data_IF_102043637973
#
_entry.id   IF_102043637973
#
_cell.length_a   1.000
_cell.length_b   1.000
_cell.length_c   1.000
_cell.angle_alpha   90.00
_cell.angle_beta   90.00
_cell.angle_gamma   90.00
#
_symmetry.space_group_name_H-M   'P 1'
#
loop_
_entity.id
_entity.type
_entity.pdbx_description
1 polymer ?
#
# COMPACT_ATOMS: atom_id res chain seq x y z
N UNK A 1 47.21 -4.54 -32.41
CA UNK A 1 45.98 -5.29 -31.12
C UNK A 1 45.92 -4.25 -30.20
N UNK A 2 46.15 -2.88 -30.35
CA UNK A 2 45.60 -2.24 -28.94
C UNK A 2 44.57 -1.32 -29.67
N UNK A 3 43.49 -1.64 -30.88
CA UNK A 3 41.93 -1.24 -31.07
C UNK A 3 41.62 -1.53 -30.64
N UNK A 4 41.57 -3.19 -30.70
CA UNK A 4 40.80 -4.16 -30.76
C UNK A 4 40.68 -4.49 -28.49
N UNK A 5 41.63 -3.93 -28.19
CA UNK A 5 41.76 -4.16 -26.57
C UNK A 5 40.86 -2.60 -26.29
N UNK A 6 40.39 -1.75 -27.03
CA UNK A 6 39.56 -0.38 -26.46
C UNK A 6 38.33 -0.78 -26.97
N UNK A 7 38.20 -1.37 -27.71
CA UNK A 7 36.70 -1.64 -28.28
C UNK A 7 36.08 -2.92 -27.11
N UNK A 8 36.83 -3.63 -26.74
CA UNK A 8 36.34 -4.71 -25.86
C UNK A 8 36.27 -3.87 -24.41
N UNK A 9 37.23 -2.96 -24.04
CA UNK A 9 36.98 -2.29 -22.58
C UNK A 9 35.52 -1.59 -23.20
N UNK A 10 35.29 -0.79 -23.87
CA UNK A 10 34.32 -0.20 -23.80
C UNK A 10 32.67 -0.88 -24.36
N UNK A 11 33.22 -2.35 -24.75
CA UNK A 11 32.05 -3.49 -24.44
C UNK A 11 31.59 -3.47 -23.09
N UNK A 12 32.53 -3.95 -22.45
CA UNK A 12 32.21 -4.14 -21.24
C UNK A 12 31.86 -3.00 -19.70
N UNK A 13 32.20 -1.77 -19.91
CA UNK A 13 31.87 -1.10 -19.24
C UNK A 13 29.82 -0.93 -19.35
N UNK A 14 29.93 -0.76 -21.17
CA UNK A 14 28.54 -0.89 -21.27
C UNK A 14 27.51 -1.68 -20.70
N UNK A 15 28.21 -3.28 -20.67
CA UNK A 15 27.34 -4.18 -19.71
C UNK A 15 27.22 -3.98 -18.14
N UNK A 16 27.66 -3.33 -17.46
CA UNK A 16 27.98 -2.70 -15.98
C UNK A 16 26.67 -1.96 -15.78
N UNK A 17 25.68 -1.64 -16.32
CA UNK A 17 24.67 -1.05 -16.08
C UNK A 17 23.57 -1.17 -15.79
N UNK A 18 23.70 -2.25 -14.74
CA UNK A 18 22.08 -2.40 -13.86
C UNK A 18 21.69 -1.65 -13.24
N UNK A 19 20.23 -0.94 -13.77
CA UNK A 19 19.83 0.10 -12.85
C UNK A 19 19.78 -0.30 -11.50
N UNK A 20 20.27 0.18 -10.25
CA UNK A 20 19.71 -0.01 -9.03
C UNK A 20 18.40 -0.95 -8.66
N UNK A 21 17.98 -1.80 -7.84
CA UNK A 21 17.32 -2.53 -7.31
C UNK A 21 16.43 -1.34 -6.90
N UNK A 22 14.94 -2.07 -7.01
CA UNK A 22 13.65 -1.17 -6.52
C UNK A 22 13.60 0.16 -6.90
N UNK A 23 12.49 0.61 -7.14
CA UNK A 23 12.11 1.96 -7.35
C UNK A 23 10.97 1.88 -6.73
N UNK A 24 10.39 3.53 -6.08
CA UNK A 24 9.24 3.88 -5.45
C UNK A 24 8.37 3.85 -5.92
N UNK A 25 7.28 3.12 -5.74
CA UNK A 25 5.77 2.43 -6.79
C UNK A 25 5.01 3.22 -5.51
N UNK A 26 3.56 3.58 -6.26
CA UNK A 26 2.73 4.02 -6.03
C UNK A 26 1.58 2.81 -5.41
N UNK A 27 1.83 1.84 -5.84
CA UNK A 27 1.05 0.95 -5.42
C UNK A 27 2.09 -0.72 -5.32
N UNK A 28 1.64 -1.44 -4.75
CA UNK A 28 2.41 -3.03 -4.44
C UNK A 28 1.14 -3.82 -4.63
N UNK A 29 1.63 -5.19 -5.22
CA UNK A 29 0.59 -6.29 -5.08
C UNK A 29 1.00 -7.05 -4.82
N UNK A 30 0.45 -8.37 -3.57
CA UNK A 30 1.13 -9.85 -3.34
C UNK A 30 1.67 -10.83 -4.48
N UNK A 31 0.22 -10.89 -5.79
CA UNK A 31 1.12 -11.07 -6.80
C UNK A 31 0.68 -10.28 -8.07
N UNK A 32 1.57 -10.31 -9.11
CA UNK A 32 1.61 -9.53 -10.53
C UNK A 32 1.34 -7.75 -9.90
N UNK A 33 0.97 -7.13 -10.99
CA UNK A 33 1.28 -5.71 -10.68
C UNK A 33 -0.55 -5.19 -10.38
N UNK A 34 -0.58 -3.58 -9.74
CA UNK A 34 -1.76 -3.08 -8.96
C UNK A 34 -2.85 -2.69 -10.48
N UNK A 35 -3.70 -3.18 -10.54
CA UNK A 35 -4.71 -2.95 -11.49
C UNK A 35 -4.57 -1.36 -11.76
N UNK A 36 -4.79 -0.41 -11.03
CA UNK A 36 -4.77 0.74 -10.82
C UNK A 36 -3.42 1.75 -11.62
N UNK A 37 -3.87 2.47 -12.67
CA UNK A 37 -2.49 2.93 -12.93
C UNK A 37 -1.71 4.37 -11.73
N UNK A 38 -0.68 4.60 -12.06
CA UNK A 38 -0.31 5.95 -11.35
C UNK A 38 -0.73 7.17 -11.35
N UNK A 39 -1.42 7.77 -10.36
CA UNK A 39 -2.28 9.11 -10.91
C UNK A 39 -3.58 8.66 -10.52
N UNK A 40 -4.19 7.61 -11.14
CA UNK A 40 -5.81 7.50 -10.64
C UNK A 40 -6.42 8.07 -9.70
N UNK A 41 -7.54 8.99 -10.13
CA UNK A 41 -8.22 9.40 -9.34
C UNK A 41 -9.08 9.26 -7.68
N UNK A 42 -9.20 7.52 -8.03
CA UNK A 42 -10.34 7.08 -6.78
C UNK A 42 -10.29 5.73 -7.12
N UNK A 43 -10.49 4.75 -6.96
CA UNK A 43 -11.09 3.19 -6.40
C UNK A 43 -12.19 3.00 -7.41
N UNK A 44 -12.60 1.87 -8.01
CA UNK A 44 -13.23 1.80 -8.86
C UNK A 44 -14.65 1.58 -8.08
N UNK A 45 -14.61 1.14 -6.92
CA UNK A 45 -16.00 1.11 -6.53
C UNK A 45 -16.76 2.21 -5.77
N UNK A 46 -15.84 3.14 -5.68
CA UNK A 46 -16.19 4.14 -5.26
C UNK A 46 -17.09 5.23 -5.73
N UNK A 47 -18.42 5.84 -5.48
CA UNK A 47 -19.28 6.92 -6.00
C UNK A 47 -18.31 8.60 -5.84
N UNK A 48 -17.49 8.73 -6.71
CA UNK A 48 -16.69 10.37 -6.61
C UNK A 48 -17.80 11.34 -6.40
N UNK A 49 -18.77 11.62 -6.67
CA UNK A 49 -19.76 12.32 -6.58
C UNK A 49 -20.72 12.41 -5.07
N UNK A 50 -20.08 11.58 -4.27
CA UNK A 50 -20.92 10.95 -3.07
C UNK A 50 -21.12 12.78 -2.45
N UNK A 51 -22.35 12.70 -2.13
CA UNK A 51 -22.47 14.14 -1.09
C UNK A 51 -22.14 14.02 0.19
N UNK A 52 -21.36 14.86 0.38
CA UNK A 52 -20.50 15.50 1.74
C UNK A 52 -21.60 15.86 2.53
N UNK A 53 -21.36 15.68 4.38
CA UNK A 53 -22.59 16.20 5.40
C UNK A 53 -23.26 14.74 5.49
N UNK A 54 -24.29 15.42 6.71
CA UNK A 54 -24.81 14.37 7.35
C UNK A 54 -24.31 13.43 8.58
N UNK A 55 -25.37 12.80 9.19
CA UNK A 55 -24.84 11.21 9.57
C UNK A 55 -25.59 10.02 9.80
N UNK A 56 -24.61 9.48 9.96
CA UNK A 56 -24.87 7.89 9.48
C UNK A 56 -24.71 7.09 11.22
N UNK A 57 -25.90 5.89 11.53
CA UNK A 57 -25.84 5.12 12.78
C UNK A 57 -25.53 4.22 12.23
N UNK A 58 -24.71 3.43 13.01
CA UNK A 58 -24.80 2.08 13.04
C UNK A 58 -25.36 0.60 14.00
N UNK A 59 -25.72 -0.17 13.74
CA UNK A 59 -25.98 -0.72 15.09
C UNK A 59 -25.15 -2.31 14.92
N UNK A 60 -24.90 -2.18 15.93
CA UNK A 60 -24.17 -3.82 16.36
C UNK A 60 -24.55 -4.72 17.36
N UNK A 61 -24.44 -5.84 17.24
CA UNK A 61 -25.23 -6.94 18.22
C UNK A 61 -23.68 -6.88 19.76
N UNK A 62 -23.87 -6.60 20.41
CA UNK A 62 -22.98 -7.10 21.75
C UNK A 62 -22.76 -6.18 22.17
N UNK A 63 -21.98 -6.20 23.05
CA UNK A 63 -21.44 -4.39 24.06
C UNK A 63 -19.24 -4.51 23.83
N UNK A 64 -19.36 -3.05 24.56
CA UNK A 64 -17.75 -3.04 24.13
C UNK A 64 -17.38 -2.44 25.71
N UNK A 65 -16.11 -2.83 25.91
CA UNK A 65 -15.34 -2.12 27.46
C UNK A 65 -13.93 -1.23 27.48
N UNK A 66 -13.87 -1.63 25.78
CA UNK A 66 -12.38 -0.68 25.62
C UNK A 66 -12.27 -0.40 24.22
N UNK A 67 -11.32 0.46 24.01
CA UNK A 67 -11.02 1.21 22.88
C UNK A 67 -9.56 1.13 22.05
N UNK A 68 -8.73 0.07 22.49
CA UNK A 68 -6.98 -0.36 21.89
C UNK A 68 -7.75 -1.76 21.30
N UNK A 69 -7.92 -1.96 20.39
CA UNK A 69 -7.78 -3.23 19.35
C UNK A 69 -6.15 -4.15 18.91
N UNK A 70 -5.66 -3.30 19.64
CA UNK A 70 -4.46 -4.18 19.19
C UNK A 70 -3.39 -4.98 20.84
N UNK A 71 -4.24 -4.97 21.68
CA UNK A 71 -4.48 -5.63 22.99
C UNK A 71 -5.05 -7.28 23.37
N UNK A 72 -3.98 -7.98 23.59
CA UNK A 72 -5.22 -9.36 24.20
C UNK A 72 -6.44 -9.06 25.29
N UNK A 73 -6.44 -7.92 26.00
CA UNK A 73 -7.66 -8.05 26.77
C UNK A 73 -8.36 -7.21 26.36
N UNK A 74 -9.92 -7.77 26.37
CA UNK A 74 -10.98 -7.20 25.18
C UNK A 74 -11.01 -7.22 24.03
N UNK A 75 -9.92 -7.85 23.52
CA UNK A 75 -9.82 -8.23 22.14
C UNK A 75 -11.08 -8.32 21.20
N UNK A 76 -12.31 -9.24 22.02
CA UNK A 76 -13.81 -9.36 21.60
C UNK A 76 -14.69 -8.55 21.71
N UNK A 77 -14.26 -7.35 22.59
CA UNK A 77 -15.41 -6.71 22.96
C UNK A 77 -14.81 -4.92 22.76
N UNK A 78 -13.91 -4.85 21.57
CA UNK A 78 -13.52 -3.81 21.86
C UNK A 78 -14.34 -3.21 20.95
N UNK A 79 -14.10 -1.50 20.68
CA UNK A 79 -15.00 -0.91 19.69
C UNK A 79 -15.35 -1.00 18.71
N UNK A 80 -15.73 -1.28 17.78
CA UNK A 80 -16.30 -1.41 16.27
C UNK A 80 -15.44 0.13 15.52
N UNK A 81 -15.18 0.03 14.34
CA UNK A 81 -14.54 1.39 13.84
C UNK A 81 -13.27 1.53 14.15
N UNK A 82 -13.05 1.15 15.11
CA UNK A 82 -10.96 1.41 15.39
C UNK A 82 -10.75 1.06 14.55
N UNK A 83 -10.56 -0.26 14.00
CA UNK A 83 -10.08 -0.58 13.08
C UNK A 83 -11.14 -2.33 12.71
N UNK A 84 -11.55 -2.05 11.55
CA UNK A 84 -12.82 -2.58 11.25
C UNK A 84 -12.92 -2.57 9.56
N UNK A 85 -12.81 -4.31 9.52
CA UNK A 85 -13.35 -4.92 8.20
C UNK A 85 -14.47 -4.31 7.69
N UNK A 86 -15.69 -4.10 7.99
CA UNK A 86 -16.69 -3.82 7.46
C UNK A 86 -16.80 -2.11 7.60
N UNK A 87 -16.47 -1.37 8.75
CA UNK A 87 -16.54 -0.12 8.28
C UNK A 87 -15.29 0.92 8.03
N UNK A 88 -14.36 0.27 8.19
CA UNK A 88 -12.76 0.57 7.44
C UNK A 88 -12.10 0.58 8.60
N UNK A 89 -11.05 1.71 8.65
CA UNK A 89 -10.25 2.38 9.76
C UNK A 89 -10.65 3.60 9.95
N UNK A 90 -11.24 4.05 11.03
CA UNK A 90 -11.96 5.04 11.13
C UNK A 90 -11.13 6.27 12.19
N UNK A 91 -10.13 5.59 12.65
CA UNK A 91 -9.36 5.99 13.70
C UNK A 91 -7.82 5.89 13.53
N UNK A 92 -7.55 4.30 13.42
CA UNK A 92 -6.25 4.43 13.01
C UNK A 92 -5.86 3.83 11.56
N UNK A 93 -4.76 4.40 11.02
CA UNK A 93 -4.63 3.91 9.59
C UNK A 93 -3.24 3.08 9.67
N UNK A 94 -3.36 2.80 8.25
CA UNK A 94 -1.86 1.58 7.82
C UNK A 94 -1.13 2.83 6.94
N UNK A 95 -0.04 2.28 6.71
CA UNK A 95 0.82 2.95 5.64
C UNK A 95 0.03 2.90 4.14
N UNK A 96 -0.34 2.10 4.12
CA UNK A 96 -1.21 1.87 2.15
C UNK A 96 -2.54 1.06 2.65
N UNK A 97 -3.18 1.74 1.75
CA UNK A 97 -4.65 1.28 2.15
C UNK A 97 -4.68 -0.06 0.67
N UNK A 98 -5.84 -0.80 1.34
CA UNK A 98 -5.95 -2.23 0.02
C UNK A 98 -7.12 -1.67 -0.86
N UNK A 99 -7.13 -1.95 -2.16
CA UNK A 99 -8.16 -2.06 -2.64
C UNK A 99 -8.92 -3.52 -2.39
N UNK A 100 -9.90 -3.11 -1.96
CA UNK A 100 -11.37 -4.33 -2.10
C UNK A 100 -11.26 -5.15 -3.75
N UNK A 101 -11.18 -4.16 -4.36
CA UNK A 101 -11.66 -5.29 -5.75
C UNK A 101 -10.44 -6.27 -6.67
N UNK A 102 -9.26 -5.94 -5.83
CA UNK A 102 -7.91 -6.71 -5.79
C UNK A 102 -7.92 -7.71 -4.70
N UNK A 103 -7.42 -8.74 -5.40
CA UNK A 103 -7.03 -10.21 -4.49
C UNK A 103 -6.27 -9.68 -3.37
N UNK A 104 -5.29 -8.60 -3.51
CA UNK A 104 -4.19 -8.34 -2.54
C UNK A 104 -3.08 -7.08 -2.80
N UNK A 105 -4.02 -6.18 -3.16
CA UNK A 105 -2.73 -4.69 -3.37
C UNK A 105 -2.92 -3.73 -2.92
N UNK A 106 -2.17 -2.50 -2.36
CA UNK A 106 -2.37 -1.88 -1.58
C UNK A 106 -1.75 -0.59 -2.42
N UNK A 107 -2.31 0.57 -1.80
CA UNK A 107 -2.47 1.75 -2.89
C UNK A 107 -1.94 2.83 -1.61
N UNK A 108 -1.38 4.22 -2.05
CA UNK A 108 -0.91 5.20 -1.26
C UNK A 108 -1.83 5.68 -0.34
N UNK A 109 -1.29 5.86 1.14
CA UNK A 109 -2.14 6.46 2.10
C UNK A 109 -1.54 7.44 3.52
N UNK A 110 -0.99 7.01 4.42
CA UNK A 110 -0.35 7.42 5.12
C UNK A 110 1.84 7.73 4.48
N UNK A 111 1.58 7.04 3.46
CA UNK A 111 2.51 6.64 2.90
C UNK A 111 2.27 6.82 1.14
N UNK A 112 2.67 7.45 0.36
CA UNK A 112 2.29 8.09 -1.06
C UNK A 112 3.18 6.62 -1.53
N UNK A 113 4.31 5.90 -1.18
CA UNK A 113 5.00 5.34 -2.20
C UNK A 113 5.45 4.34 -1.71
N UNK A 114 6.00 3.19 -1.94
CA UNK A 114 6.44 2.04 -0.97
C UNK A 114 7.69 1.74 -2.11
N UNK A 115 8.72 1.41 -1.71
CA UNK A 115 9.95 0.88 -2.85
C UNK A 115 10.57 -1.04 -2.42
N UNK A 116 9.96 -1.88 -2.56
CA UNK A 116 10.08 -3.38 -2.12
C UNK A 116 11.04 -4.17 -2.87
N UNK A 117 12.18 -4.26 -2.53
CA UNK A 117 13.11 -5.44 -2.99
C UNK A 117 12.34 -6.11 -3.68
N UNK A 118 12.87 -7.39 -4.94
CA UNK A 118 12.17 -8.28 -5.55
C UNK A 118 12.18 -9.53 -4.55
N UNK A 119 13.46 -9.76 -4.15
CA UNK A 119 13.09 -10.83 -2.75
C UNK A 119 12.53 -10.77 -1.63
N UNK A 120 11.91 -9.51 -1.45
CA UNK A 120 11.23 -8.73 -0.49
C UNK A 120 11.31 -8.60 0.97
N UNK A 121 13.16 -8.67 0.85
CA UNK A 121 14.19 -8.63 2.31
C UNK A 121 14.67 -7.44 2.94
N UNK A 122 13.68 -6.35 2.20
CA UNK A 122 13.39 -5.13 3.05
C UNK A 122 12.09 -4.05 1.65
N UNK A 123 11.46 -3.17 3.24
CA UNK A 123 10.63 -2.12 2.24
C UNK A 123 10.89 -0.33 2.77
N UNK A 124 11.51 0.10 2.21
CA UNK A 124 11.10 1.25 2.09
C UNK A 124 9.53 2.56 2.01
N UNK A 125 9.13 2.91 2.84
CA UNK A 125 8.02 3.73 2.85
C UNK A 125 8.08 5.01 3.10
N UNK A 126 7.57 5.87 2.08
CA UNK A 126 7.95 7.36 2.05
C UNK A 126 6.71 7.76 2.32
N UNK A 127 6.03 8.71 3.40
CA UNK A 127 5.31 9.25 4.09
C UNK A 127 5.18 10.87 3.31
N UNK A 128 3.92 11.13 3.45
CA UNK A 128 3.76 12.22 2.85
C UNK A 128 3.92 14.19 3.60
#
# INVERSE_FOLDING_TARGET
MGRVLVWLIAAIITLSLQPALSAPKHAIAMQDEPALPAGYAHFNYVNPDAPKGGSITYCVVGSFDNLNPFILKSLRTTARGMIDRIFGNLVFEPLMQRNDDEAFSLYGLLADTADMDPERKSIEFHLD
#
